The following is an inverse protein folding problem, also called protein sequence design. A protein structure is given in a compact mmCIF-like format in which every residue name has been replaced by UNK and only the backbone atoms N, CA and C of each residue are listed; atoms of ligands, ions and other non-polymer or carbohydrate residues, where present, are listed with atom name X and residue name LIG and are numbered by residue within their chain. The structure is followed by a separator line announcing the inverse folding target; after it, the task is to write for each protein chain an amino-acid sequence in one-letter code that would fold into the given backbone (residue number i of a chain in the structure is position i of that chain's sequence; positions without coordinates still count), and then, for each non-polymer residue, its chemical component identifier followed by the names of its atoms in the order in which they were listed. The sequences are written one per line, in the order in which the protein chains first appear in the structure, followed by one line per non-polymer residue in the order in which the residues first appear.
data_IF_586433711287
#
_entry.id   IF_586433711287
#
_cell.length_a   1.000
_cell.length_b   1.000
_cell.length_c   1.000
_cell.angle_alpha   90.00
_cell.angle_beta   90.00
_cell.angle_gamma   90.00
#
_symmetry.space_group_name_H-M   'P 1'
#
loop_
_entity.id
_entity.type
_entity.pdbx_description
1 polymer ?
#
# COMPACT_ATOMS: atom_id res chain seq x y z
N UNK A 1 26.60 21.99 -2.29
CA UNK A 1 26.26 22.86 -4.22
C UNK A 1 26.10 21.38 -5.31
N UNK A 2 25.37 20.89 -5.48
CA UNK A 2 25.21 19.73 -6.50
C UNK A 2 24.72 20.67 -7.93
N UNK A 3 25.71 20.63 -8.80
CA UNK A 3 25.60 21.72 -10.28
C UNK A 3 24.21 20.66 -10.80
N UNK A 4 23.26 21.41 -10.51
CA UNK A 4 21.96 21.20 -11.87
C UNK A 4 22.71 21.27 -12.98
N UNK A 5 22.98 20.19 -13.76
CA UNK A 5 23.42 20.36 -15.21
C UNK A 5 21.97 20.31 -16.17
N UNK A 6 21.78 21.64 -16.17
CA UNK A 6 20.74 21.92 -17.54
C UNK A 6 20.99 20.72 -18.68
N UNK A 7 19.72 20.40 -19.31
CA UNK A 7 19.47 20.62 -21.05
C UNK A 7 20.57 19.55 -21.57
N UNK A 8 20.63 18.29 -21.30
CA UNK A 8 20.88 17.29 -22.66
C UNK A 8 20.45 15.68 -22.42
N UNK A 9 19.99 15.55 -23.34
CA UNK A 9 19.55 14.02 -23.51
C UNK A 9 20.60 13.31 -23.52
N UNK A 10 21.18 12.76 -22.13
CA UNK A 10 22.57 11.89 -22.32
C UNK A 10 22.56 10.22 -22.54
N UNK A 11 22.59 9.92 -24.16
CA UNK A 11 22.61 8.56 -24.56
C UNK A 11 23.99 7.77 -24.07
N UNK A 12 24.00 6.54 -23.96
CA UNK A 12 25.07 5.88 -23.60
C UNK A 12 24.81 4.49 -24.67
N UNK A 13 25.87 3.85 -25.30
CA UNK A 13 25.57 2.78 -25.72
C UNK A 13 26.35 1.64 -25.14
N UNK A 14 25.26 0.40 -25.27
CA UNK A 14 26.10 -0.51 -24.11
C UNK A 14 26.92 -1.23 -25.08
N UNK A 15 28.35 -1.83 -24.18
CA UNK A 15 29.47 -2.21 -24.48
C UNK A 15 29.49 -4.09 -24.34
N UNK A 16 28.83 -3.90 -23.02
CA UNK A 16 28.45 -5.38 -22.88
C UNK A 16 27.11 -5.92 -22.34
N UNK A 17 26.54 -6.58 -22.82
CA UNK A 17 25.30 -7.34 -21.71
C UNK A 17 25.42 -7.31 -20.48
N UNK A 18 24.55 -6.64 -20.00
CA UNK A 18 24.07 -6.98 -18.66
C UNK A 18 22.40 -7.71 -17.79
N UNK A 19 22.81 -8.28 -16.78
CA UNK A 19 21.67 -9.04 -16.36
C UNK A 19 21.38 -8.46 -15.13
N UNK A 20 20.26 -7.60 -14.65
CA UNK A 20 19.74 -7.47 -13.39
C UNK A 20 19.62 -8.66 -12.33
N UNK A 21 19.88 -8.90 -11.54
CA UNK A 21 20.04 -9.36 -10.01
C UNK A 21 18.79 -9.00 -9.27
N UNK A 22 19.06 -7.63 -9.08
CA UNK A 22 17.80 -6.59 -8.15
C UNK A 22 16.66 -6.42 -8.91
N UNK A 23 15.64 -5.81 -8.41
CA UNK A 23 14.53 -5.56 -9.24
C UNK A 23 14.51 -4.52 -9.52
N UNK A 24 15.45 -3.48 -8.67
CA UNK A 24 16.01 -2.17 -9.32
C UNK A 24 16.88 -2.00 -10.33
N UNK A 25 17.65 -3.32 -11.06
CA UNK A 25 18.54 -2.96 -11.99
C UNK A 25 18.17 -3.42 -13.14
N UNK A 26 18.60 -2.23 -14.26
CA UNK A 26 18.12 -2.16 -15.80
C UNK A 26 19.19 -3.57 -16.31
N UNK A 27 17.86 -4.49 -16.85
CA UNK A 27 18.83 -5.27 -17.87
C UNK A 27 19.18 -4.54 -19.80
N UNK A 28 19.59 -5.04 -19.78
CA UNK A 28 19.96 -4.54 -21.51
C UNK A 28 21.14 -6.09 -22.24
N UNK A 29 20.94 -5.98 -23.33
CA UNK A 29 21.75 -6.50 -24.36
C UNK A 29 22.73 -5.31 -25.08
N UNK A 30 24.18 -6.15 -25.71
CA UNK A 30 25.37 -5.97 -25.86
C UNK A 30 24.61 -4.90 -27.30
N UNK A 31 24.89 -3.41 -27.51
CA UNK A 31 25.04 -2.18 -28.34
C UNK A 31 23.67 -1.43 -28.05
N UNK A 32 22.93 -1.80 -27.07
CA UNK A 32 21.17 -0.97 -26.38
C UNK A 32 21.95 0.41 -26.03
N UNK A 33 20.96 1.00 -27.01
CA UNK A 33 20.92 2.64 -26.37
C UNK A 33 20.54 2.72 -25.07
N UNK A 34 21.02 3.36 -23.71
CA UNK A 34 20.32 4.32 -23.17
C UNK A 34 19.99 5.11 -22.58
N UNK A 35 19.14 5.65 -22.26
CA UNK A 35 19.10 7.04 -21.44
C UNK A 35 19.21 7.03 -20.36
N UNK A 36 20.35 7.81 -19.98
CA UNK A 36 20.55 8.32 -18.72
C UNK A 36 19.59 9.13 -18.02
N UNK A 37 19.26 8.45 -16.80
CA UNK A 37 18.26 9.74 -15.74
C UNK A 37 18.94 10.02 -14.82
N UNK A 38 20.07 9.08 -14.17
CA UNK A 38 20.90 9.71 -12.79
C UNK A 38 22.70 8.92 -13.11
N UNK A 39 23.37 10.02 -12.87
CA UNK A 39 24.91 9.96 -13.05
C UNK A 39 25.53 10.57 -12.09
N UNK A 40 25.36 9.28 -10.95
CA UNK A 40 26.48 10.19 -9.97
C UNK A 40 27.10 10.53 -9.86
N UNK A 41 28.14 11.65 -9.23
CA UNK A 41 29.86 12.05 -9.38
C UNK A 41 30.74 10.81 -8.97
N UNK A 42 30.83 10.16 -8.04
CA UNK A 42 31.46 9.14 -7.31
C UNK A 42 31.12 7.72 -8.02
N UNK A 43 30.40 7.90 -9.25
CA UNK A 43 30.84 6.66 -10.38
C UNK A 43 30.64 5.37 -9.86
N UNK A 44 30.50 4.02 -10.43
CA UNK A 44 30.08 2.93 -10.29
C UNK A 44 29.35 2.89 -10.75
N UNK A 45 27.31 3.41 -10.45
CA UNK A 45 26.18 2.86 -10.92
C UNK A 45 25.47 3.98 -11.23
N UNK A 46 24.80 3.73 -12.60
CA UNK A 46 23.81 4.86 -13.08
C UNK A 46 22.72 4.70 -13.49
N UNK A 47 21.53 4.97 -13.22
CA UNK A 47 20.70 4.52 -13.47
C UNK A 47 20.27 5.77 -14.84
N UNK A 48 19.54 4.42 -16.02
CA UNK A 48 19.04 4.69 -16.88
C UNK A 48 17.72 3.76 -17.69
N UNK A 49 16.96 4.72 -18.59
CA UNK A 49 16.17 4.35 -19.45
C UNK A 49 16.36 3.87 -20.29
N UNK A 50 15.73 2.25 -20.55
CA UNK A 50 15.62 1.03 -22.19
C UNK A 50 14.31 0.74 -22.12
N UNK A 51 13.85 1.23 -23.29
CA UNK A 51 12.16 0.35 -23.51
C UNK A 51 11.33 0.78 -22.51
N UNK A 52 11.47 1.97 -22.08
CA UNK A 52 9.77 2.52 -20.83
C UNK A 52 10.60 2.17 -19.64
N UNK A 53 11.11 0.88 -19.24
CA UNK A 53 11.71 0.46 -17.76
C UNK A 53 13.04 1.26 -17.78
N UNK A 54 13.42 1.88 -16.44
CA UNK A 54 14.61 2.37 -15.73
C UNK A 54 14.85 1.65 -14.17
N UNK A 55 16.36 1.39 -14.57
CA UNK A 55 16.84 1.16 -13.19
C UNK A 55 18.45 1.19 -13.84
N UNK A 56 19.47 0.47 -12.49
CA UNK A 56 20.33 1.00 -12.14
C UNK A 56 21.03 0.25 -13.17
N UNK A 57 22.42 0.35 -13.27
CA UNK A 57 23.51 -0.82 -14.23
C UNK A 57 24.78 -0.07 -13.83
N UNK A 58 26.23 -1.01 -13.87
CA UNK A 58 27.32 -0.79 -13.64
C UNK A 58 27.53 0.16 -15.06
N UNK A 59 28.09 1.49 -14.63
CA UNK A 59 28.65 2.72 -15.41
C UNK A 59 30.14 2.19 -16.56
N UNK A 60 30.82 1.12 -16.24
CA UNK A 60 31.69 0.93 -16.80
C UNK A 60 31.31 -0.20 -17.98
N UNK A 61 29.81 -0.62 -18.07
CA UNK A 61 29.36 -0.76 -18.89
C UNK A 61 28.85 -0.71 -20.11
N UNK A 62 28.80 0.65 -20.14
CA UNK A 62 28.15 1.54 -21.19
C UNK A 62 29.30 2.76 -21.84
N UNK A 63 29.20 3.53 -22.87
CA UNK A 63 30.03 4.73 -23.11
C UNK A 63 28.67 5.79 -24.08
N UNK A 64 29.90 7.04 -23.43
CA UNK A 64 28.99 8.30 -24.10
C UNK A 64 28.97 8.09 -24.92
N UNK A 65 27.42 8.14 -26.17
CA UNK A 65 27.76 8.71 -27.30
C UNK A 65 27.87 10.41 -27.52
N UNK A 66 28.67 10.69 -27.77
CA UNK A 66 29.68 12.26 -28.45
C UNK A 66 28.55 11.92 -29.18
N UNK A 67 27.63 13.05 -29.57
CA UNK A 67 26.97 13.49 -30.84
C UNK A 67 27.64 14.61 -31.33
N UNK A 68 28.65 14.39 -32.36
CA UNK A 68 29.29 15.77 -32.85
C UNK A 68 28.39 16.09 -33.75
N UNK A 69 28.43 17.36 -33.35
CA UNK A 69 26.84 18.48 -33.91
C UNK A 69 27.70 19.24 -35.01
N UNK A 70 27.65 18.16 -36.37
CA UNK A 70 27.19 18.37 -37.63
C UNK A 70 25.41 19.05 -37.77
N UNK A 71 25.81 20.31 -37.76
CA UNK A 71 24.67 21.65 -38.20
C UNK A 71 24.02 21.00 -39.15
N UNK A 72 22.48 20.23 -39.22
CA UNK A 72 21.38 20.70 -40.10
C UNK A 72 20.01 20.57 -39.26
N UNK A 73 19.62 22.07 -39.49
CA UNK A 73 18.26 22.23 -39.18
C UNK A 73 16.93 21.95 -39.53
N UNK A 74 16.71 20.55 -38.94
CA UNK A 74 15.61 20.06 -39.82
C UNK A 74 14.68 19.94 -38.10
N UNK A 75 13.17 20.77 -38.64
CA UNK A 75 12.37 20.77 -37.72
C UNK A 75 11.95 20.60 -36.85
N UNK A 76 12.24 21.90 -35.72
CA UNK A 76 12.02 21.44 -34.41
C UNK A 76 10.32 22.01 -33.80
N UNK A 77 9.87 22.83 -34.64
CA UNK A 77 8.56 23.69 -34.17
C UNK A 77 7.30 22.97 -33.60
N UNK A 78 7.45 21.06 -34.36
CA UNK A 78 6.09 20.52 -33.20
C UNK A 78 6.86 19.93 -32.24
N UNK A 79 8.33 19.49 -31.83
CA UNK A 79 8.81 18.82 -31.08
C UNK A 79 8.14 19.50 -29.36
N UNK A 80 8.63 21.25 -29.36
CA UNK A 80 8.76 22.00 -28.46
C UNK A 80 6.84 22.32 -28.06
N UNK A 81 6.22 21.96 -28.91
CA UNK A 81 4.66 22.22 -28.45
C UNK A 81 4.02 20.94 -27.38
N UNK A 82 4.47 19.84 -28.22
CA UNK A 82 4.11 18.74 -27.54
C UNK A 82 4.70 18.57 -26.39
N UNK A 83 5.71 18.97 -26.12
CA UNK A 83 7.00 19.15 -24.87
C UNK A 83 6.54 20.07 -23.69
N UNK A 84 5.84 20.83 -24.27
CA UNK A 84 4.91 21.92 -23.83
C UNK A 84 3.90 21.38 -22.73
N UNK A 85 3.05 20.88 -23.87
CA UNK A 85 1.92 20.04 -23.43
C UNK A 85 2.12 19.55 -22.20
N UNK A 86 2.86 18.64 -22.36
CA UNK A 86 3.10 17.23 -21.31
C UNK A 86 3.52 17.47 -19.84
N UNK A 87 4.03 19.20 -20.21
CA UNK A 87 4.37 19.34 -18.83
C UNK A 87 3.55 20.11 -18.28
N UNK A 88 2.81 20.94 -18.69
CA UNK A 88 1.48 21.60 -18.50
C UNK A 88 0.41 20.23 -17.68
N UNK A 89 0.06 19.16 -18.45
CA UNK A 89 -0.63 18.17 -17.73
C UNK A 89 -0.07 17.50 -16.91
N UNK A 90 1.60 17.21 -16.61
CA UNK A 90 2.26 17.04 -15.63
C UNK A 90 1.99 17.85 -14.04
N UNK A 91 1.58 19.26 -14.53
CA UNK A 91 1.28 20.05 -13.28
C UNK A 91 -0.12 19.79 -12.93
N UNK A 92 -0.49 19.70 -13.58
CA UNK A 92 -1.53 19.43 -13.42
C UNK A 92 -2.28 18.20 -12.45
N UNK A 93 -1.45 16.92 -13.13
CA UNK A 93 -2.25 15.92 -12.41
C UNK A 93 -0.89 16.16 -10.87
N UNK A 94 -0.09 16.09 -10.43
CA UNK A 94 0.18 16.72 -9.45
C UNK A 94 -0.24 18.04 -8.16
N UNK A 95 -0.84 18.96 -8.50
CA UNK A 95 -1.95 19.39 -8.21
C UNK A 95 -3.77 18.86 -7.81
N UNK A 96 -3.78 18.26 -8.82
CA UNK A 96 -4.44 16.94 -8.53
C UNK A 96 -4.97 16.10 -7.16
N UNK A 97 -3.64 15.48 -7.43
CA UNK A 97 -3.01 14.40 -5.96
C UNK A 97 -2.89 15.10 -5.32
N UNK A 98 -2.23 16.63 -4.94
CA UNK A 98 -2.44 17.11 -3.18
C UNK A 98 -3.24 17.78 -3.35
N UNK A 99 -4.76 18.33 -3.93
CA UNK A 99 -6.10 17.94 -3.94
C UNK A 99 -6.85 17.13 -3.40
N UNK A 100 -6.40 16.09 -4.11
CA UNK A 100 -7.35 14.81 -3.43
C UNK A 100 -6.77 13.95 -2.35
N UNK A 101 -5.48 14.47 -1.89
CA UNK A 101 -4.79 14.21 -0.74
C UNK A 101 -5.62 14.91 0.33
N UNK A 102 -5.70 16.19 0.15
CA UNK A 102 -6.47 16.87 1.57
C UNK A 102 -7.75 16.81 1.83
N UNK A 103 -8.50 16.68 0.57
CA UNK A 103 -10.03 15.64 0.39
C UNK A 103 -10.34 14.85 0.98
N UNK A 104 -9.20 13.80 0.97
CA UNK A 104 -8.97 12.38 1.76
C UNK A 104 -8.69 12.58 3.05
N UNK A 105 -8.28 13.78 3.35
CA UNK A 105 -7.92 13.77 4.97
C UNK A 105 -8.73 14.67 5.23
N UNK A 106 -10.00 15.24 5.06
CA UNK A 106 -10.81 16.39 5.61
C UNK A 106 -11.73 14.79 5.73
N UNK A 107 -11.95 14.07 4.86
CA UNK A 107 -12.87 13.12 4.83
C UNK A 107 -12.69 12.19 6.10
N UNK A 108 -11.65 11.49 6.44
CA UNK A 108 -11.10 10.84 7.54
C UNK A 108 -11.25 11.74 9.28
N UNK A 109 -11.03 12.88 9.16
CA UNK A 109 -11.60 14.08 10.21
C UNK A 109 -12.83 14.09 10.57
N UNK A 110 -13.02 14.35 9.27
CA UNK A 110 -14.31 14.23 9.44
C UNK A 110 -15.46 12.62 9.77
N UNK A 111 -14.86 11.65 9.55
CA UNK A 111 -15.41 10.19 9.87
C UNK A 111 -15.38 10.06 11.23
N UNK A 112 -13.77 11.05 12.14
CA UNK A 112 -13.42 10.14 13.01
C UNK A 112 -14.45 10.98 14.20
N UNK A 113 -14.36 12.50 13.99
CA UNK A 113 -15.84 13.34 14.27
C UNK A 113 -16.85 13.32 14.52
N UNK A 114 -17.44 13.06 12.76
CA UNK A 114 -18.75 12.86 13.12
C UNK A 114 -19.45 11.34 13.37
N UNK A 115 -18.78 10.63 12.95
CA UNK A 115 -19.35 9.25 13.01
C UNK A 115 -18.71 8.10 14.77
N UNK A 116 -17.33 8.06 14.26
CA UNK A 116 -16.70 7.14 15.47
C UNK A 116 -16.43 7.50 16.69
N UNK A 117 -16.47 8.94 17.20
CA UNK A 117 -16.31 9.73 18.60
C UNK A 117 -17.66 9.69 18.62
N UNK A 118 -18.99 9.81 18.25
CA UNK A 118 -20.27 9.89 18.86
C UNK A 118 -20.65 8.27 18.85
N UNK A 119 -20.47 6.90 18.30
CA UNK A 119 -20.41 5.68 18.04
C UNK A 119 -20.02 5.37 19.29
N UNK A 120 -18.59 5.73 19.57
CA UNK A 120 -17.71 5.19 20.92
C UNK A 120 -18.23 5.45 22.09
N UNK A 121 -19.07 7.02 22.06
CA UNK A 121 -19.70 7.42 23.36
C UNK A 121 -20.96 6.99 23.84
N UNK A 122 -21.77 6.45 22.78
CA UNK A 122 -23.02 5.60 22.70
C UNK A 122 -22.60 4.00 23.14
N UNK A 123 -21.82 3.99 23.05
CA UNK A 123 -21.49 2.50 22.87
C UNK A 123 -20.59 2.30 24.65
N UNK A 124 -20.33 3.03 24.90
CA UNK A 124 -19.38 3.28 26.17
C UNK A 124 -20.41 3.31 27.24
N UNK A 125 -21.85 4.06 27.17
CA UNK A 125 -22.94 4.08 27.92
C UNK A 125 -23.43 3.36 27.95
N UNK A 126 -23.76 2.24 27.02
CA UNK A 126 -24.08 0.58 27.10
C UNK A 126 -23.65 -0.51 27.92
N UNK A 127 -22.43 0.11 28.60
CA UNK A 127 -21.44 -1.07 29.62
C UNK A 127 -20.47 -1.70 28.44
N UNK A 128 -20.39 -1.39 26.77
CA UNK A 128 -19.17 -2.47 26.21
C UNK A 128 -18.36 -2.01 25.88
N UNK A 129 -17.02 -1.89 26.98
CA UNK A 129 -15.74 -2.00 26.51
C UNK A 129 -15.11 -2.42 24.97
N UNK A 130 -15.58 -3.70 25.04
CA UNK A 130 -14.99 -4.50 23.97
C UNK A 130 -15.18 -4.09 22.45
N UNK A 131 -16.27 -2.97 22.61
CA UNK A 131 -16.91 -2.56 20.85
C UNK A 131 -15.82 -1.13 20.46
N UNK A 132 -14.68 -0.93 21.72
CA UNK A 132 -13.97 0.29 21.15
C UNK A 132 -13.26 -0.06 19.75
N UNK A 133 -13.30 0.90 18.54
CA UNK A 133 -13.17 1.07 17.59
C UNK A 133 -11.41 2.15 17.84
N UNK A 134 -10.38 1.55 18.41
CA UNK A 134 -9.28 2.05 18.47
C UNK A 134 -9.46 3.36 17.52
N UNK A 135 -9.39 4.08 17.76
CA UNK A 135 -9.17 5.83 17.02
C UNK A 135 -7.70 5.57 16.58
N UNK A 136 -6.59 5.32 17.53
CA UNK A 136 -5.41 5.84 17.72
C UNK A 136 -4.85 5.93 16.19
N UNK A 137 -5.29 4.26 15.71
CA UNK A 137 -4.24 4.09 14.04
C UNK A 137 -4.72 5.20 13.36
N UNK A 138 -6.35 5.43 13.17
CA UNK A 138 -6.66 6.50 12.69
C UNK A 138 -6.54 7.77 12.24
N UNK A 139 -5.80 8.10 13.53
CA UNK A 139 -5.17 9.84 13.83
C UNK A 139 -3.96 9.68 13.99
N UNK A 140 -3.08 8.40 13.95
CA UNK A 140 -1.73 8.27 13.47
C UNK A 140 -1.66 8.13 11.76
N UNK A 141 -2.64 7.86 11.11
CA UNK A 141 -2.62 7.65 9.41
C UNK A 141 -2.84 9.14 9.09
N UNK A 142 -4.27 9.66 10.02
CA UNK A 142 -4.23 11.27 8.99
C UNK A 142 -3.31 11.82 9.34
N UNK A 143 -2.05 11.74 10.70
CA UNK A 143 -1.06 12.89 10.72
C UNK A 143 0.15 12.58 9.75
N UNK A 144 0.32 11.02 9.59
CA UNK A 144 1.31 10.74 8.15
C UNK A 144 0.77 11.21 7.02
N UNK A 145 -0.84 11.08 6.34
CA UNK A 145 -1.25 12.38 5.48
C UNK A 145 -0.98 13.30 5.01
N UNK A 146 -1.22 13.92 6.46
CA UNK A 146 -0.75 15.51 6.47
C UNK A 146 0.26 15.79 6.54
N UNK A 147 1.53 15.06 6.86
CA UNK A 147 2.80 15.55 6.55
C UNK A 147 3.34 14.82 5.12
N UNK A 148 2.97 14.05 3.97
CA UNK A 148 2.76 13.86 2.82
C UNK A 148 2.36 15.04 2.18
N UNK A 149 1.19 15.50 2.30
CA UNK A 149 0.60 16.77 1.93
C UNK A 149 1.41 17.92 1.74
N UNK A 150 1.73 18.29 2.74
CA UNK A 150 2.71 19.28 3.08
C UNK A 150 4.26 18.85 2.70
N UNK A 151 4.77 17.74 2.46
CA UNK A 151 5.80 17.93 1.74
C UNK A 151 5.80 17.40 0.05
N UNK A 152 4.87 17.04 -0.35
CA UNK A 152 4.27 17.55 -1.20
C UNK A 152 3.99 18.48 -1.89
N UNK A 153 3.23 19.63 -1.23
CA UNK A 153 3.20 20.69 -1.90
C UNK A 153 4.54 21.79 -1.35
N UNK A 154 5.11 21.47 -1.00
CA UNK A 154 6.73 22.37 -1.02
C UNK A 154 7.80 21.53 -2.15
N UNK A 155 7.65 20.69 -2.27
CA UNK A 155 7.97 19.62 -3.13
C UNK A 155 7.87 20.11 -5.49
N UNK A 156 6.67 20.10 -5.13
CA UNK A 156 5.82 20.74 -6.25
C UNK A 156 6.72 22.17 -6.92
N UNK A 157 6.49 22.84 -5.74
CA UNK A 157 6.89 24.11 -6.08
C UNK A 157 8.69 24.17 -6.44
N UNK A 158 9.82 23.48 -5.85
CA UNK A 158 10.95 23.43 -6.02
C UNK A 158 11.59 22.39 -6.92
N UNK A 159 11.62 20.99 -6.59
CA UNK A 159 12.38 20.44 -7.11
C UNK A 159 11.36 19.00 -8.09
N UNK A 160 10.27 18.62 -7.93
CA UNK A 160 9.27 18.02 -8.77
C UNK A 160 9.69 16.57 -8.71
N UNK A 161 10.42 15.78 -8.07
CA UNK A 161 11.06 14.86 -7.88
C UNK A 161 10.31 14.15 -6.90
N UNK A 162 8.64 13.43 -7.62
CA UNK A 162 8.01 13.30 -6.57
C UNK A 162 7.80 11.60 -6.17
N UNK A 163 8.68 10.85 -6.95
CA UNK A 163 8.53 9.45 -6.91
C UNK A 163 9.50 8.99 -5.41
N UNK A 164 10.63 10.31 -5.31
CA UNK A 164 11.70 10.34 -4.32
C UNK A 164 10.96 10.01 -3.41
N UNK A 165 10.14 11.38 -2.51
CA UNK A 165 9.21 11.26 -2.02
C UNK A 165 8.20 10.22 -1.41
N UNK A 166 7.68 9.63 -2.14
CA UNK A 166 6.68 8.08 -2.09
C UNK A 166 7.57 7.57 -1.24
N UNK A 167 8.85 7.11 -2.05
CA UNK A 167 9.66 6.48 -1.30
C UNK A 167 10.40 6.37 -0.04
N UNK A 168 10.82 7.82 0.10
CA UNK A 168 11.29 7.99 1.05
C UNK A 168 10.07 8.02 2.50
N UNK A 169 9.03 8.38 2.34
CA UNK A 169 7.90 8.29 3.29
C UNK A 169 7.26 6.93 3.57
N UNK A 170 7.22 5.70 2.42
CA UNK A 170 6.83 4.20 2.74
C UNK A 170 7.57 3.42 3.85
N UNK A 171 8.63 3.50 4.67
CA UNK A 171 8.78 2.91 5.33
C UNK A 171 8.34 3.38 6.53
N UNK A 172 7.81 4.44 6.94
CA UNK A 172 7.19 4.94 8.51
C UNK A 172 5.47 4.98 7.56
N UNK A 173 4.77 4.79 6.75
CA UNK A 173 3.98 3.91 6.20
C UNK A 173 3.33 2.65 6.74
N UNK A 174 4.40 1.94 6.06
CA UNK A 174 3.97 0.42 6.33
C UNK A 174 3.78 -0.08 7.64
N UNK A 175 4.26 0.29 9.00
CA UNK A 175 3.45 -0.16 10.14
C UNK A 175 2.25 0.16 10.41
N UNK A 176 1.91 1.57 10.08
CA UNK A 176 0.81 2.08 10.52
C UNK A 176 -0.25 1.28 9.48
N UNK A 177 -0.04 1.22 8.29
CA UNK A 177 -1.12 0.14 7.67
C UNK A 177 -1.43 -0.72 8.09
N UNK A 178 0.01 -1.49 8.46
CA UNK A 178 -0.43 -3.09 8.77
C UNK A 178 -0.85 -3.04 10.43
N UNK A 179 -1.05 -2.08 10.98
CA UNK A 179 -1.75 -2.04 12.46
C UNK A 179 -3.01 -1.78 12.29
N UNK A 180 -3.56 -0.80 11.33
CA UNK A 180 -4.60 -0.78 10.89
C UNK A 180 -5.44 -1.53 10.05
N UNK A 181 -4.72 -2.86 9.18
CA UNK A 181 -5.22 -3.48 8.74
C UNK A 181 -5.77 -4.16 9.65
N UNK A 182 -5.16 -5.01 10.70
CA UNK A 182 -5.57 -5.80 11.92
C UNK A 182 -6.94 -4.93 12.42
N UNK A 183 -7.06 -3.69 13.34
CA UNK A 183 -7.88 -3.52 13.71
C UNK A 183 -9.45 -2.78 13.12
N UNK A 184 -9.09 -2.79 11.90
CA UNK A 184 -10.12 -2.71 10.67
C UNK A 184 -10.68 -3.73 10.30
N UNK A 185 -9.96 -5.32 10.10
CA UNK A 185 -10.50 -6.54 10.02
C UNK A 185 -11.43 -6.91 11.47
N UNK A 186 -10.71 -6.38 12.73
CA UNK A 186 -11.35 -7.05 13.94
C UNK A 186 -12.55 -6.02 14.21
N UNK A 187 -12.82 -4.40 13.38
CA UNK A 187 -13.67 -4.38 13.90
C UNK A 187 -15.03 -4.28 12.65
N UNK A 188 -14.87 -4.53 11.26
CA UNK A 188 -15.73 -5.18 10.39
C UNK A 188 -16.28 -6.54 11.30
N UNK A 189 -15.40 -7.58 11.68
CA UNK A 189 -16.15 -8.78 12.39
C UNK A 189 -17.03 -8.31 13.85
N UNK A 190 -16.52 -7.20 14.25
CA UNK A 190 -17.44 -6.99 15.74
C UNK A 190 -18.90 -6.31 14.81
N UNK A 191 -18.78 -5.59 13.93
CA UNK A 191 -19.87 -4.82 13.09
C UNK A 191 -20.65 -5.97 12.38
N UNK A 192 -20.28 -6.84 12.32
CA UNK A 192 -20.94 -7.90 11.66
C UNK A 192 -21.68 -8.84 12.60
N UNK A 193 -21.02 -9.39 13.76
CA UNK A 193 -21.99 -9.68 14.93
C UNK A 193 -22.45 -9.24 15.35
N UNK A 194 -22.83 -8.09 15.67
CA UNK A 194 -23.65 -7.06 16.64
C UNK A 194 -24.26 -5.96 15.57
N UNK A 195 -24.80 -6.44 14.51
CA UNK A 195 -25.10 -5.42 13.50
C UNK A 195 -26.33 -5.15 13.75
N UNK A 196 -27.50 -5.31 14.84
CA UNK A 196 -28.99 -4.78 15.15
C UNK A 196 -28.42 -3.54 16.68
N UNK A 197 -27.18 -3.58 17.38
CA UNK A 197 -26.59 -2.86 18.24
C UNK A 197 -26.16 -1.69 17.92
N UNK A 198 -25.29 -1.88 16.49
CA UNK A 198 -24.62 -0.82 15.79
C UNK A 198 -25.91 0.04 15.18
N UNK A 199 -26.87 -0.65 14.34
CA UNK A 199 -27.98 0.22 13.35
C UNK A 199 -29.21 1.16 14.83
N UNK A 200 -29.12 0.36 16.03
CA UNK A 200 -29.85 1.42 17.36
C UNK A 200 -28.97 1.93 17.53
N UNK A 201 -27.82 2.22 17.57
CA UNK A 201 -26.54 3.41 17.68
C UNK A 201 -26.56 4.36 16.89
N UNK A 202 -26.07 3.96 15.83
CA UNK A 202 -26.32 4.62 14.57
C UNK A 202 -27.61 5.81 13.98
N UNK A 203 -28.97 5.20 14.68
CA UNK A 203 -29.82 5.27 14.71
C UNK A 203 -30.14 6.68 15.53
N UNK A 204 -29.76 6.65 16.40
CA UNK A 204 -29.43 7.91 17.84
C UNK A 204 -28.77 8.89 17.03
N UNK A 205 -27.67 8.66 16.60
CA UNK A 205 -26.71 9.52 15.95
C UNK A 205 -27.38 9.89 14.78
N UNK A 206 -27.30 9.72 13.68
CA UNK A 206 -28.19 10.10 12.54
C UNK A 206 -29.56 10.29 12.55
N UNK A 207 -30.10 11.17 13.37
CA UNK A 207 -31.66 11.16 13.03
C UNK A 207 -32.48 11.78 11.60
N UNK A 208 -31.24 11.89 10.53
CA UNK A 208 -32.18 12.30 9.15
C UNK A 208 -31.75 11.26 8.35
N UNK A 209 -30.33 10.11 8.38
CA UNK A 209 -30.79 9.59 7.31
C UNK A 209 -31.18 8.00 7.38
N UNK A 210 -31.17 6.78 6.82
CA UNK A 210 -31.43 5.36 7.06
C UNK A 210 -30.11 4.75 7.72
N UNK A 211 -30.93 4.26 8.76
CA UNK A 211 -29.48 3.50 9.70
C UNK A 211 -28.66 2.40 9.20
N UNK A 212 -29.17 1.85 8.01
CA UNK A 212 -28.70 0.87 7.28
C UNK A 212 -27.63 1.72 6.27
N UNK A 213 -28.05 2.89 5.38
CA UNK A 213 -27.14 3.57 4.84
C UNK A 213 -25.88 4.21 5.50
N UNK A 214 -26.06 5.11 6.93
CA UNK A 214 -25.53 5.27 7.86
C UNK A 214 -24.22 4.09 8.09
N UNK A 215 -24.89 2.25 8.18
CA UNK A 215 -24.24 1.68 8.28
C UNK A 215 -23.24 0.89 7.30
N UNK A 216 -23.37 1.13 6.28
CA UNK A 216 -23.02 1.08 5.04
C UNK A 216 -21.55 2.10 4.50
N UNK A 217 -21.96 3.34 5.01
CA UNK A 217 -21.25 4.89 4.96
C UNK A 217 -20.32 4.56 5.78
N UNK A 218 -20.54 3.47 7.01
CA UNK A 218 -19.23 3.67 8.64
C UNK A 218 -18.20 1.96 7.73
N UNK A 219 -18.64 1.27 7.26
CA UNK A 219 -17.80 -0.06 6.54
C UNK A 219 -17.20 0.69 5.62
N UNK A 220 -17.86 1.62 4.34
CA UNK A 220 -17.01 2.17 3.44
C UNK A 220 -15.99 3.29 4.11
N UNK A 221 -16.25 4.07 4.75
CA UNK A 221 -15.17 4.75 5.47
C UNK A 221 -14.06 4.14 6.15
N UNK A 222 -14.61 3.07 6.53
CA UNK A 222 -13.05 2.16 7.63
C UNK A 222 -12.38 1.66 6.10
N UNK A 223 -13.01 1.57 5.24
CA UNK A 223 -12.12 1.27 3.85
C UNK A 223 -11.28 2.04 3.20
N UNK A 224 -12.00 3.48 3.62
CA UNK A 224 -10.90 4.37 2.43
C UNK A 224 -9.42 4.26 3.13
N UNK A 225 -8.73 3.98 3.84
CA UNK A 225 -7.26 4.11 4.06
C UNK A 225 -6.67 3.07 3.08
N UNK A 226 -7.54 2.30 2.55
CA UNK A 226 -6.72 0.99 1.75
C UNK A 226 -6.90 1.23 0.34
N UNK A 227 -7.78 1.87 -0.23
CA UNK A 227 -8.72 1.88 -1.04
C UNK A 227 -7.40 3.20 -1.59
N UNK A 228 -6.82 4.09 -0.70
CA UNK A 228 -5.76 5.25 -1.26
C UNK A 228 -4.80 4.59 -1.38
N UNK A 229 -3.97 3.42 -1.30
CA UNK A 229 -3.16 2.83 -1.82
C UNK A 229 -2.88 2.41 -3.16
N UNK A 230 -4.24 1.84 -3.64
CA UNK A 230 -4.42 1.34 -4.89
C UNK A 230 -4.54 3.06 -5.85
N UNK A 231 -5.28 4.28 -5.54
CA UNK A 231 -4.88 5.36 -5.87
C UNK A 231 -3.41 5.84 -6.06
N UNK A 232 -2.42 5.88 -5.26
CA UNK A 232 -1.36 6.26 -5.60
C UNK A 232 -1.09 5.20 -6.61
N UNK A 233 -0.62 4.05 -6.21
CA UNK A 233 -0.21 3.51 -7.49
C UNK A 233 -0.36 3.71 -9.04
N UNK A 234 -1.95 4.19 -8.90
CA UNK A 234 -2.61 4.46 -10.65
C UNK A 234 -1.78 5.99 -10.72
N UNK A 235 -2.17 7.08 -9.87
CA UNK A 235 -1.41 8.62 -10.05
C UNK A 235 -0.17 8.23 -10.01
N UNK A 236 0.55 7.72 -9.64
CA UNK A 236 2.36 7.08 -9.79
C UNK A 236 2.29 6.89 -11.12
N UNK A 237 2.32 6.16 -11.54
CA UNK A 237 1.65 5.61 -13.01
C UNK A 237 1.46 6.96 -13.93
N UNK A 238 0.41 7.33 -14.08
CA UNK A 238 0.09 8.16 -14.72
C UNK A 238 0.91 9.39 -15.02
N UNK A 239 1.91 9.77 -13.60
CA UNK A 239 3.07 10.65 -13.66
C UNK A 239 3.84 10.25 -14.29
N UNK A 240 4.44 8.81 -14.15
CA UNK A 240 5.27 8.21 -15.27
C UNK A 240 4.95 8.08 -16.65
N UNK A 241 3.95 8.09 -17.30
CA UNK A 241 3.71 8.04 -18.26
C UNK A 241 3.82 9.51 -18.94
N UNK A 242 3.66 10.56 -18.56
CA UNK A 242 4.21 12.40 -18.48
C UNK A 242 5.55 12.62 -18.37
N UNK A 243 6.25 11.37 -17.73
CA UNK A 243 7.43 12.28 -17.54
C UNK A 243 8.37 11.55 -18.81
N UNK A 244 9.75 12.75 -18.51
CA UNK A 244 10.52 12.45 -20.56
C UNK A 244 11.51 11.13 -19.45
N UNK A 245 11.86 10.61 -20.41
CA UNK A 245 12.57 9.06 -20.48
C UNK A 245 13.84 9.71 -19.57
N UNK A 246 14.54 11.13 -19.67
CA UNK A 246 15.60 11.32 -19.17
C UNK A 246 15.44 12.36 -17.72
N UNK A 247 14.19 11.97 -17.32
CA UNK A 247 13.99 12.92 -16.39
C UNK A 247 14.64 12.08 -14.86
N UNK A 248 15.19 13.06 -14.14
CA UNK A 248 15.59 12.07 -12.25
C UNK A 248 14.87 11.66 -11.66
N UNK A 249 13.26 11.74 -12.04
CA UNK A 249 12.74 11.41 -10.68
C UNK A 249 11.93 10.09 -11.42
N UNK A 250 12.02 9.62 -12.72
CA UNK A 250 11.36 8.43 -13.62
C UNK A 250 11.45 7.16 -12.79
N UNK A 251 12.63 6.58 -12.53
CA UNK A 251 13.13 5.44 -11.72
C UNK A 251 12.74 5.78 -10.24
N UNK A 252 12.40 6.74 -9.79
CA UNK A 252 11.94 6.96 -8.36
C UNK A 252 10.45 6.82 -8.54
N UNK A 253 9.85 7.43 -9.78
CA UNK A 253 8.31 7.29 -10.14
C UNK A 253 7.59 5.93 -9.96
N UNK A 254 8.78 5.51 -10.87
CA UNK A 254 8.38 3.49 -11.03
C UNK A 254 8.34 2.87 -9.99
N UNK A 255 9.81 2.94 -9.23
CA UNK A 255 9.73 2.02 -8.23
C UNK A 255 8.43 1.93 -7.02
N UNK A 256 8.34 3.60 -7.08
CA UNK A 256 7.25 4.30 -5.98
C UNK A 256 5.66 3.60 -6.58
N UNK A 257 5.59 3.36 -7.76
CA UNK A 257 4.54 3.04 -8.64
C UNK A 257 3.96 1.61 -8.29
N UNK A 258 5.31 0.53 -8.34
CA UNK A 258 5.22 -0.82 -7.97
C UNK A 258 5.19 -1.26 -6.33
N UNK A 259 6.02 -0.35 -5.46
CA UNK A 259 5.95 -0.13 -4.03
C UNK A 259 4.71 -0.39 -3.79
N UNK A 260 3.73 0.95 -4.15
CA UNK A 260 2.21 1.01 -3.45
C UNK A 260 1.36 0.13 -4.07
N UNK A 261 1.53 -0.58 -5.11
CA UNK A 261 0.74 -1.15 -5.59
C UNK A 261 1.16 -2.55 -4.85
N UNK A 262 1.98 -2.83 -3.83
CA UNK A 262 2.80 -4.34 -3.83
C UNK A 262 2.19 -4.00 -2.17
N UNK A 263 2.22 -2.77 -1.99
CA UNK A 263 1.71 -2.56 -0.31
C UNK A 263 0.04 -3.31 -0.64
N UNK A 264 -0.70 -2.21 -1.49
CA UNK A 264 -2.01 -2.72 -1.76
C UNK A 264 -2.43 -3.80 -1.65
N UNK A 265 -2.15 -4.97 -2.16
CA UNK A 265 -2.15 -6.27 -2.46
C UNK A 265 -1.58 -7.29 -1.08
N UNK A 266 -0.81 -6.53 -0.48
CA UNK A 266 -0.37 -7.17 0.40
C UNK A 266 -1.37 -6.88 2.02
N UNK A 267 -2.03 -5.45 2.26
CA UNK A 267 -3.16 -4.97 2.56
C UNK A 267 -4.35 -5.69 2.51
N UNK A 268 -4.82 -6.38 0.85
CA UNK A 268 -5.81 -7.26 1.38
C UNK A 268 -5.68 -8.47 1.59
N UNK A 269 -4.16 -8.97 1.61
CA UNK A 269 -3.77 -10.21 2.24
C UNK A 269 -4.03 -10.56 3.76
N UNK A 270 -3.29 -9.16 4.51
CA UNK A 270 -3.42 -9.13 6.04
C UNK A 270 -5.02 -9.21 6.40
N UNK A 271 -5.85 -8.38 5.56
CA UNK A 271 -7.07 -8.38 6.33
C UNK A 271 -7.82 -9.63 5.96
N UNK A 272 -8.00 -9.88 4.60
CA UNK A 272 -8.11 -11.85 4.66
C UNK A 272 -8.00 -12.79 5.67
N UNK A 273 -6.28 -12.37 5.98
CA UNK A 273 -5.84 -13.40 7.04
C UNK A 273 -6.72 -13.26 8.22
N UNK A 274 -6.20 -11.89 9.22
CA UNK A 274 -7.40 -11.75 10.18
C UNK A 274 -8.59 -11.65 10.22
N UNK A 275 -9.35 -11.54 9.00
CA UNK A 275 -10.93 -12.16 9.28
C UNK A 275 -11.27 -13.67 9.01
N UNK A 276 -10.01 -14.18 8.49
CA UNK A 276 -9.91 -15.92 8.83
C UNK A 276 -9.73 -16.34 10.50
N UNK A 277 -8.67 -15.58 10.40
CA UNK A 277 -8.30 -15.66 12.23
C UNK A 277 -9.89 -15.51 13.37
N UNK A 278 -10.25 -14.64 12.74
CA UNK A 278 -11.44 -14.48 13.42
C UNK A 278 -12.52 -15.00 13.40
N UNK A 279 -12.72 -15.58 12.14
CA UNK A 279 -13.78 -16.40 12.10
C UNK A 279 -13.45 -17.67 12.59
N UNK A 280 -12.25 -18.02 12.40
CA UNK A 280 -11.53 -19.61 13.73
C UNK A 280 -11.41 -19.43 14.96
N UNK A 281 -11.81 -18.30 15.25
CA UNK A 281 -11.88 -17.73 16.99
C UNK A 281 -13.31 -17.99 17.64
N UNK A 282 -14.10 -17.39 16.52
CA UNK A 282 -15.63 -17.15 16.92
C UNK A 282 -16.93 -18.46 16.22
N UNK A 283 -15.36 -19.67 15.57
CA UNK A 283 -16.02 -20.76 15.14
C UNK A 283 -16.37 -21.51 16.73
N UNK A 284 -17.61 -22.39 16.37
CA UNK A 284 -17.35 -23.42 17.05
C UNK A 284 -16.57 -24.68 17.04
N UNK A 285 -15.58 -24.53 18.03
CA UNK A 285 -14.50 -26.03 18.42
C UNK A 285 -14.65 -27.29 18.88
N UNK A 286 -15.06 -28.09 18.35
CA UNK A 286 -15.05 -29.44 18.76
C UNK A 286 -14.11 -29.84 19.87
N UNK A 287 -14.02 -30.05 20.59
CA UNK A 287 -13.04 -30.53 22.07
C UNK A 287 -13.11 -29.81 22.85
N UNK A 288 -13.12 -28.64 22.81
CA UNK A 288 -12.91 -27.45 23.69
C UNK A 288 -14.08 -27.29 24.55
N UNK A 289 -14.82 -27.39 25.90
CA UNK A 289 -15.58 -28.03 26.59
C UNK A 289 -16.67 -26.70 26.55
N UNK A 290 -16.99 -26.26 27.93
CA UNK A 290 -18.21 -24.95 27.81
C UNK A 290 -17.11 -23.76 27.65
N UNK A 291 -16.29 -23.98 27.09
CA UNK A 291 -15.65 -22.55 27.06
C UNK A 291 -14.60 -22.02 25.49
N UNK A 292 -15.52 -20.63 25.23
CA UNK A 292 -15.01 -20.83 23.68
C UNK A 292 -13.86 -20.37 23.73
N UNK A 293 -12.74 -20.33 22.60
CA UNK A 293 -11.63 -19.38 22.42
C UNK A 293 -11.16 -18.22 22.65
N UNK A 294 -12.61 -17.50 22.79
CA UNK A 294 -13.16 -15.63 23.10
C UNK A 294 -11.62 -15.71 24.37
N UNK A 295 -12.26 -16.84 25.38
CA UNK A 295 -11.99 -16.51 26.73
C UNK A 295 -10.31 -16.66 27.01
N UNK A 296 -9.58 -17.11 26.33
CA UNK A 296 -8.34 -17.17 27.00
C UNK A 296 -7.55 -15.41 25.92
N UNK A 297 -8.06 -15.01 25.99
CA UNK A 297 -7.86 -13.67 25.39
C UNK A 297 -7.54 -13.28 24.03
N UNK A 298 -6.63 -12.19 24.11
CA UNK A 298 -6.11 -11.84 22.08
C UNK A 298 -4.85 -13.31 21.89
N UNK A 299 -4.98 -13.82 20.96
CA UNK A 299 -4.27 -14.81 20.17
C UNK A 299 -3.03 -14.14 19.88
N UNK A 300 -2.03 -14.30 20.13
CA UNK A 300 -0.76 -13.93 19.62
C UNK A 300 0.07 -14.18 18.50
N UNK A 301 -0.81 -15.53 18.06
CA UNK A 301 -0.42 -16.11 16.52
C UNK A 301 -1.38 -17.58 16.18
N UNK A 302 -2.30 -16.68 14.82
CA UNK A 302 -2.92 -17.83 14.14
C UNK A 302 -1.90 -18.25 13.06
N UNK A 303 -1.66 -19.73 12.66
CA UNK A 303 -1.12 -19.67 11.15
C UNK A 303 -1.59 -21.15 10.92
N UNK A 304 -1.86 -21.48 9.24
CA UNK A 304 -1.51 -22.91 9.31
C UNK A 304 -0.14 -23.38 9.06
N UNK A 305 -0.19 -24.51 9.39
CA UNK A 305 0.82 -25.40 9.61
C UNK A 305 0.98 -26.65 9.08
N UNK A 306 1.88 -27.36 7.82
CA UNK A 306 1.80 -28.36 7.27
C UNK A 306 2.39 -29.31 8.37
N UNK A 307 1.56 -30.57 9.53
CA UNK A 307 2.63 -31.19 10.12
C UNK A 307 3.24 -32.36 9.15
N UNK A 308 4.00 -32.79 9.08
CA UNK A 308 4.77 -34.41 8.60
C UNK A 308 4.18 -35.67 9.48
N UNK A 309 3.13 -36.27 9.61
CA UNK A 309 3.73 -37.14 10.37
C UNK A 309 4.02 -38.32 9.64
N UNK A 310 4.83 -38.96 10.89
CA UNK A 310 5.99 -40.00 10.63
C UNK A 310 4.92 -41.07 10.41
N UNK A 311 3.86 -41.13 11.14
CA UNK A 311 3.40 -42.46 11.52
C UNK A 311 2.39 -43.10 10.11
N UNK A 312 2.32 -42.22 8.74
CA UNK A 312 1.32 -42.47 7.84
C UNK A 312 1.66 -41.87 6.13
N UNK A 313 3.39 -42.33 6.21
CA UNK A 313 4.21 -42.22 4.75
C UNK A 313 4.21 -40.46 4.51
N UNK A 314 4.79 -39.68 4.68
CA UNK A 314 4.96 -38.56 4.10
C UNK A 314 3.44 -37.77 4.09
N UNK A 315 2.30 -37.94 4.83
CA UNK A 315 1.18 -36.97 4.66
C UNK A 315 1.04 -35.63 5.09
N UNK A 316 1.44 -34.61 4.73
CA UNK A 316 1.15 -33.07 5.52
C UNK A 316 -0.18 -32.91 5.32
N UNK A 317 -0.08 -32.88 6.87
CA UNK A 317 -2.11 -32.36 7.74
C UNK A 317 -2.02 -30.93 7.63
N UNK A 318 -2.57 -30.65 6.84
CA UNK A 318 -3.11 -29.01 7.24
C UNK A 318 -3.71 -29.31 8.41
N UNK A 319 -2.97 -28.23 9.72
CA UNK A 319 -3.11 -28.03 10.93
C UNK A 319 -3.48 -26.56 11.11
N UNK A 320 -3.94 -26.21 11.96
CA UNK A 320 -4.20 -24.78 12.71
C UNK A 320 -3.36 -24.60 14.01
N UNK A 321 -2.51 -23.76 14.02
CA UNK A 321 -1.56 -23.61 15.29
C UNK A 321 -2.42 -21.74 15.79
N UNK A 322 -2.69 -22.20 17.29
CA UNK A 322 -3.37 -20.66 17.53
C UNK A 322 -2.66 -20.73 18.96
N UNK A 323 -1.77 -19.68 18.73
CA UNK A 323 -1.37 -19.59 20.24
C UNK A 323 -1.63 -18.10 21.04
N UNK A 324 -1.54 -18.81 22.39
CA UNK A 324 -1.67 -17.53 23.38
C UNK A 324 -0.77 -17.89 24.38
N UNK A 325 -0.58 -16.41 25.10
CA UNK A 325 0.12 -16.16 26.26
C UNK A 325 0.63 -17.38 27.01
N UNK A 326 -0.51 -18.11 27.30
CA UNK A 326 -0.68 -19.51 27.82
C UNK A 326 -0.57 -20.65 27.58
N UNK A 327 -1.17 -20.73 26.50
CA UNK A 327 -1.55 -22.39 25.81
C UNK A 327 -1.11 -22.47 24.77
N UNK A 328 -1.27 -23.63 23.78
CA UNK A 328 -0.95 -23.70 22.58
C UNK A 328 -2.43 -24.47 21.75
N UNK A 329 -3.20 -24.23 21.27
CA UNK A 329 -4.34 -25.25 20.18
C UNK A 329 -3.50 -25.41 19.28
N UNK A 330 -3.38 -26.80 18.68
CA UNK A 330 -3.72 -27.52 17.42
C UNK A 330 -4.85 -27.71 16.72
N UNK A 331 -5.01 -27.40 16.15
CA UNK A 331 -7.02 -27.54 15.15
C UNK A 331 -6.45 -28.05 14.00
N UNK A 332 -7.69 -29.07 13.53
CA UNK A 332 -7.81 -29.94 12.33
C UNK A 332 -8.79 -29.31 11.87
N UNK A 333 -9.03 -28.92 10.66
CA UNK A 333 -10.18 -28.89 9.70
C UNK A 333 -11.28 -30.28 10.13
N UNK A 334 -12.02 -30.18 10.25
CA UNK A 334 -13.26 -30.87 9.78
C UNK A 334 -14.06 -30.92 8.56
N UNK A 335 -14.49 -31.45 7.95
CA UNK A 335 -15.03 -31.39 6.33
C UNK A 335 -16.83 -31.39 7.06
N UNK A 336 -17.26 -30.79 7.51
CA UNK A 336 -18.35 -30.42 8.07
C UNK A 336 -19.79 -30.43 6.27
N UNK A 337 -20.79 -31.25 6.45
CA UNK A 337 -21.32 -31.37 5.54
C UNK A 337 -22.32 -30.13 5.18
N UNK A 338 -22.22 -29.25 5.93
CA UNK A 338 -22.89 -27.90 6.62
C UNK A 338 -22.53 -27.03 5.67
N UNK A 339 -22.24 -25.88 5.16
CA UNK A 339 -21.41 -24.57 4.80
C UNK A 339 -20.66 -23.36 5.79
N UNK A 340 -20.57 -24.38 7.12
CA UNK A 340 -19.34 -23.64 7.72
C UNK A 340 -18.47 -24.96 8.17
N UNK A 341 -17.32 -24.17 8.05
CA UNK A 341 -15.95 -24.84 8.70
C UNK A 341 -16.47 -25.05 9.61
N UNK A 342 -15.98 -26.47 10.54
CA UNK A 342 -15.72 -27.29 12.05
C UNK A 342 -14.66 -27.52 12.05
N UNK A 343 -14.12 -26.38 13.63
CA UNK A 343 -12.69 -27.24 13.41
C UNK A 343 -12.62 -28.05 14.79
N UNK A 344 -11.24 -29.30 14.96
CA UNK A 344 -11.33 -30.18 16.14
C UNK A 344 -10.20 -29.58 16.81
N UNK A 345 -10.10 -29.60 18.22
CA UNK A 345 -8.87 -29.61 18.96
C UNK A 345 -8.36 -31.06 18.95
N UNK A 346 -7.31 -31.22 18.34
CA UNK A 346 -6.36 -32.56 18.55
C UNK A 346 -5.53 -32.69 20.00
#
# INVERSE_FOLDING_TARGET
MEQQNTSGKILVNALYAFKAQNTDELSFAKNDVIIITQAPTDGGWWEGTLDGKTGWFPSNYVEQIVQKTDSTPSTQSSSSQQCAEMRAHRETILESLVESEQRYITELEDFIVKTIQPLTHTLSTSGQPYLYLDVHYIDELVKFHRHLAHVLRDTIKTQHRIGGIFLQLAPSLKPILEAYCYQHAKALFLLSHNKDRILTALSKIDTSNDANHAYIQLIKNLSLPLNRLEKYANLLKEYLHNLEEFHIDRGDAQRAAEYYAELACSGAEWRKRKEWELDIIHSTIHGLGTESLISFGDAICLSPVNILSENLGQIALERIVILYPSTLFLLSTIKSSTAQQEYQIE
#
